data_IF_385152468324
#
_entry.id   IF_385152468324
#
_cell.length_a   1.000
_cell.length_b   1.000
_cell.length_c   1.000
_cell.angle_alpha   90.00
_cell.angle_beta   90.00
_cell.angle_gamma   90.00
#
_symmetry.space_group_name_H-M   'P 1'
#
loop_
_entity.id
_entity.type
_entity.pdbx_description
1 polymer ?
#
# COMPACT_ATOMS: atom_id res chain seq x y z
N UNK A 1 2.82 6.59 6.49
CA UNK A 1 2.11 7.44 7.46
C UNK A 1 0.64 8.13 6.56
N UNK A 2 0.51 8.18 5.28
CA UNK A 2 -0.75 8.69 4.82
C UNK A 2 -1.56 7.61 5.15
N UNK A 3 -1.49 6.20 4.93
CA UNK A 3 -2.73 4.95 5.04
C UNK A 3 -2.94 5.11 6.05
N UNK A 4 -2.07 5.55 7.54
CA UNK A 4 -2.55 5.02 8.96
C UNK A 4 -2.91 6.30 9.02
N UNK A 5 -3.04 7.60 8.70
CA UNK A 5 -3.78 8.58 8.61
C UNK A 5 -5.02 8.61 8.53
N UNK A 6 -5.08 8.07 7.41
CA UNK A 6 -6.63 7.68 6.68
C UNK A 6 -7.11 6.61 7.54
N UNK A 7 -6.59 5.34 7.52
CA UNK A 7 -7.60 4.34 8.52
C UNK A 7 -7.98 5.31 10.05
N UNK A 8 -6.93 6.13 10.56
CA UNK A 8 -7.79 6.63 11.53
C UNK A 8 -8.24 7.42 11.34
N UNK A 9 -8.62 8.39 10.68
CA UNK A 9 -9.80 9.56 9.93
C UNK A 9 -10.63 8.81 10.12
N UNK A 10 -10.81 7.61 8.97
CA UNK A 10 -12.14 6.67 8.98
C UNK A 10 -12.39 6.01 10.38
N UNK A 11 -12.15 6.01 11.09
CA UNK A 11 -12.34 5.46 12.43
C UNK A 11 -12.18 5.91 13.86
N UNK A 12 -11.61 7.18 13.49
CA UNK A 12 -11.74 8.68 14.08
C UNK A 12 -12.49 8.26 15.67
N UNK A 13 -13.98 8.30 15.74
CA UNK A 13 -14.90 8.12 16.28
C UNK A 13 -14.30 6.59 17.67
N UNK A 14 -14.40 5.38 16.91
CA UNK A 14 -14.17 4.45 17.27
C UNK A 14 -12.61 3.99 18.06
N UNK A 15 -11.58 4.93 17.51
CA UNK A 15 -10.12 5.04 18.37
C UNK A 15 -10.59 6.19 19.43
N UNK A 16 -10.94 7.12 19.47
CA UNK A 16 -11.05 8.03 20.38
C UNK A 16 -11.99 7.87 21.68
N UNK A 17 -13.10 6.60 20.91
CA UNK A 17 -13.69 6.65 22.16
C UNK A 17 -12.98 5.57 22.99
N UNK A 18 -11.93 4.71 22.33
CA UNK A 18 -11.36 3.45 23.06
C UNK A 18 -10.33 3.94 24.03
N UNK A 19 -9.34 5.00 23.60
CA UNK A 19 -8.41 5.86 24.05
C UNK A 19 -8.72 6.98 25.43
N UNK A 20 -10.38 7.57 25.37
CA UNK A 20 -11.03 7.73 26.67
C UNK A 20 -11.29 7.05 27.42
N UNK A 21 -12.00 5.53 26.92
CA UNK A 21 -12.29 4.76 27.90
C UNK A 21 -11.08 4.11 28.44
N UNK A 22 -9.40 3.91 27.59
CA UNK A 22 -9.08 3.61 28.44
C UNK A 22 -8.36 4.68 29.48
N UNK A 23 -8.20 6.07 28.98
CA UNK A 23 -7.69 6.93 30.05
C UNK A 23 -8.17 7.12 30.98
N UNK A 24 -9.83 7.26 31.24
CA UNK A 24 -10.61 6.94 32.24
C UNK A 24 -10.76 6.15 32.89
N UNK A 25 -10.46 4.87 32.35
CA UNK A 25 -10.41 3.66 33.79
C UNK A 25 -8.63 3.46 34.13
N UNK A 26 -7.98 4.62 33.90
CA UNK A 26 -6.53 4.41 34.62
C UNK A 26 -6.70 5.46 35.75
N UNK A 27 -6.44 5.26 37.21
CA UNK A 27 -6.18 6.44 38.20
C UNK A 27 -5.16 5.83 39.18
N UNK A 28 -3.98 6.33 38.73
CA UNK A 28 -2.91 6.23 40.06
C UNK A 28 -3.16 6.61 41.10
N UNK A 29 -2.93 5.82 42.26
CA UNK A 29 -2.45 5.62 43.49
C UNK A 29 -1.54 6.95 43.56
N UNK A 30 -0.40 6.87 43.18
CA UNK A 30 1.16 7.45 43.05
C UNK A 30 1.82 7.85 41.90
N UNK A 31 2.59 8.86 41.89
CA UNK A 31 3.75 9.42 41.09
C UNK A 31 4.46 8.26 40.52
N UNK A 32 5.18 7.22 41.57
CA UNK A 32 5.48 5.99 41.48
C UNK A 32 5.85 5.64 40.26
N UNK A 33 7.10 5.20 39.70
CA UNK A 33 7.00 4.23 38.47
C UNK A 33 6.42 3.54 38.78
N UNK A 34 6.32 1.86 39.99
CA UNK A 34 5.53 1.47 39.87
C UNK A 34 4.22 1.15 39.79
N UNK A 35 3.60 1.90 40.15
CA UNK A 35 2.16 2.26 40.08
C UNK A 35 1.65 2.98 38.50
N UNK A 36 2.39 3.88 37.72
CA UNK A 36 2.49 4.21 36.26
C UNK A 36 3.01 3.41 35.27
N UNK A 37 3.74 2.43 35.62
CA UNK A 37 3.71 1.32 35.10
C UNK A 37 2.68 0.29 34.53
N UNK A 38 1.49 0.10 35.70
CA UNK A 38 0.54 -0.59 35.39
C UNK A 38 -0.65 -0.37 34.31
N UNK A 39 -0.26 1.15 34.05
CA UNK A 39 -0.59 1.87 32.77
C UNK A 39 -0.28 0.87 31.48
N UNK A 40 0.76 0.46 31.19
CA UNK A 40 1.46 -0.49 30.06
C UNK A 40 1.06 -1.80 30.28
N UNK A 41 0.68 -1.98 31.19
CA UNK A 41 -0.14 -3.70 31.43
C UNK A 41 -1.15 -3.97 30.85
N UNK A 42 -2.00 -3.04 30.87
CA UNK A 42 -3.78 -3.13 30.34
C UNK A 42 -3.46 -2.06 28.76
N UNK A 43 -2.36 -1.15 28.43
CA UNK A 43 -2.67 -0.55 27.33
C UNK A 43 -1.40 -1.06 26.49
N UNK A 44 -1.42 -2.04 25.61
CA UNK A 44 -0.16 -2.35 24.68
C UNK A 44 0.47 -1.18 24.10
N UNK A 45 -0.28 -0.21 23.32
CA UNK A 45 -0.13 0.75 22.57
C UNK A 45 0.52 1.84 23.02
N UNK A 46 0.43 2.05 24.37
CA UNK A 46 0.77 3.05 25.03
C UNK A 46 2.52 3.03 25.60
N UNK A 47 3.37 4.32 25.17
CA UNK A 47 4.33 4.21 24.99
C UNK A 47 5.37 5.15 26.18
N UNK A 48 4.70 6.21 26.48
CA UNK A 48 5.06 7.09 27.62
C UNK A 48 4.19 7.55 28.17
N UNK A 49 4.18 7.38 29.29
CA UNK A 49 2.91 8.31 30.68
C UNK A 49 3.71 9.40 31.26
N UNK A 50 3.29 10.54 31.66
CA UNK A 50 4.04 11.14 32.66
C UNK A 50 3.19 12.09 33.19
N UNK A 51 3.20 13.42 34.19
CA UNK A 51 1.93 13.76 34.95
C UNK A 51 2.75 15.68 34.48
N UNK A 52 1.43 16.15 34.79
CA UNK A 52 1.84 18.10 34.27
C UNK A 52 1.03 18.39 35.20
N UNK A 53 1.68 19.48 36.49
CA UNK A 53 0.83 20.28 37.31
C UNK A 53 0.16 21.74 36.01
N UNK A 54 -0.96 22.31 37.17
CA UNK A 54 -1.58 23.29 36.75
C UNK A 54 -0.68 24.33 35.88
N UNK A 55 0.87 24.78 36.28
CA UNK A 55 1.14 25.66 35.74
C UNK A 55 2.23 24.85 34.25
N UNK A 56 1.44 23.83 34.10
CA UNK A 56 2.24 23.07 32.79
C UNK A 56 3.71 22.84 32.57
N UNK A 57 3.81 22.49 33.85
CA UNK A 57 5.74 22.02 34.62
C UNK A 57 5.13 20.67 34.25
N UNK A 58 5.77 19.64 33.53
CA UNK A 58 6.13 18.08 34.11
C UNK A 58 6.74 17.98 35.04
N UNK A 59 6.35 17.35 35.79
CA UNK A 59 7.07 17.17 37.87
C UNK A 59 6.96 15.49 37.79
N UNK A 60 6.95 14.55 36.99
CA UNK A 60 7.53 13.25 37.07
C UNK A 60 8.68 12.86 36.04
N UNK A 61 9.09 12.06 36.32
CA UNK A 61 9.65 11.06 34.60
C UNK A 61 8.82 10.85 34.38
N UNK A 62 9.53 10.86 32.57
CA UNK A 62 8.57 10.16 31.39
C UNK A 62 8.73 8.56 31.88
N UNK A 63 7.51 7.87 32.11
CA UNK A 63 7.49 6.64 32.14
C UNK A 63 7.77 6.00 31.00
N UNK A 64 8.43 4.82 30.18
CA UNK A 64 8.27 3.99 30.00
C UNK A 64 8.13 2.52 30.07
N UNK A 65 7.51 1.52 29.19
CA UNK A 65 7.39 0.59 29.15
C UNK A 65 8.33 -0.28 30.21
N UNK A 66 9.63 -0.24 29.31
CA UNK A 66 10.80 -0.56 30.14
C UNK A 66 12.41 0.09 30.67
N UNK A 67 11.83 1.67 30.50
CA UNK A 67 12.64 2.79 31.02
C UNK A 67 11.94 3.58 32.00
N UNK A 68 12.89 4.70 32.24
CA UNK A 68 12.67 5.82 33.11
C UNK A 68 13.53 6.81 31.83
N UNK A 69 12.58 7.84 31.67
CA UNK A 69 13.66 8.99 31.53
C UNK A 69 13.33 10.51 32.28
N UNK A 70 14.52 10.86 33.20
CA UNK A 70 13.96 11.98 34.08
C UNK A 70 14.71 13.10 33.39
N UNK A 71 15.15 13.41 32.05
CA UNK A 71 15.67 14.34 31.56
C UNK A 71 14.78 15.85 31.66
N UNK A 72 13.20 14.75 31.02
CA UNK A 72 12.11 15.93 30.86
C UNK A 72 11.67 16.53 32.36
N UNK A 73 12.00 16.00 33.57
CA UNK A 73 11.55 16.32 34.31
C UNK A 73 11.73 17.80 35.10
N UNK A 74 10.79 18.68 35.55
CA UNK A 74 10.77 20.05 35.33
C UNK A 74 11.03 21.18 34.13
N UNK A 75 10.29 20.51 33.00
CA UNK A 75 10.09 21.18 31.92
C UNK A 75 9.46 21.38 31.31
N UNK A 76 9.18 23.00 30.73
CA UNK A 76 7.39 23.71 30.76
C UNK A 76 7.01 22.61 29.30
N UNK A 77 5.85 22.82 29.41
CA UNK A 77 5.25 21.94 28.36
C UNK A 77 3.75 22.86 28.24
N UNK A 78 3.45 23.90 28.28
CA UNK A 78 2.71 25.09 28.14
C UNK A 78 2.39 25.27 26.41
N UNK A 79 3.72 24.75 25.90
CA UNK A 79 3.69 25.27 24.12
C UNK A 79 2.28 24.28 23.72
N UNK A 80 2.16 22.70 24.32
CA UNK A 80 1.58 22.05 23.97
C UNK A 80 -0.07 21.89 24.46
N UNK A 81 0.03 22.50 25.47
CA UNK A 81 -1.32 22.50 25.86
C UNK A 81 -2.17 23.92 25.23
N UNK A 82 -1.89 24.90 24.58
CA UNK A 82 -2.46 25.48 23.46
C UNK A 82 -3.53 24.97 23.27
N UNK A 83 -3.61 24.22 22.60
CA UNK A 83 -4.83 23.59 21.74
C UNK A 83 -5.41 22.04 22.73
N UNK A 84 -5.18 22.10 23.96
CA UNK A 84 -5.79 21.07 24.66
C UNK A 84 -6.98 21.74 24.95
N UNK A 85 -7.90 21.39 24.83
CA UNK A 85 -9.56 21.67 25.09
C UNK A 85 -10.29 20.48 26.00
N UNK A 86 -10.82 20.85 26.81
CA UNK A 86 -11.60 19.96 27.80
C UNK A 86 -12.96 20.71 27.88
N UNK A 87 -13.76 20.71 26.57
CA UNK A 87 -15.25 21.29 26.69
C UNK A 87 -16.45 20.90 27.44
N UNK A 88 -16.17 19.28 27.01
CA UNK A 88 -17.30 18.54 27.43
C UNK A 88 -17.01 17.24 28.53
N UNK A 89 -15.50 16.88 28.36
CA UNK A 89 -14.89 15.40 29.17
C UNK A 89 -13.19 15.88 29.42
N UNK A 90 -13.27 15.33 30.34
CA UNK A 90 -11.78 15.82 31.59
C UNK A 90 -10.55 15.40 30.45
N UNK A 91 -10.54 14.40 29.70
CA UNK A 91 -9.92 14.10 28.58
C UNK A 91 -9.92 14.57 27.34
N UNK A 92 -8.51 15.19 26.65
CA UNK A 92 -8.30 15.61 25.28
C UNK A 92 -7.53 14.48 24.30
N UNK A 93 -7.62 13.98 23.15
CA UNK A 93 -7.58 13.52 22.16
C UNK A 93 -6.63 14.23 21.11
N UNK A 94 -5.06 14.41 20.50
CA UNK A 94 -4.40 15.23 20.37
C UNK A 94 -4.91 14.72 18.59
N UNK A 95 -4.49 15.71 17.59
CA UNK A 95 -4.59 14.80 16.54
C UNK A 95 -2.72 13.87 16.28
N UNK A 96 -3.23 13.56 15.45
CA UNK A 96 -2.15 12.38 14.64
C UNK A 96 -0.73 13.63 14.69
N UNK A 97 0.56 12.74 14.95
CA UNK A 97 1.43 13.87 14.99
C UNK A 97 2.74 12.50 14.48
N UNK A 98 3.82 13.18 14.21
CA UNK A 98 5.18 12.38 14.41
C UNK A 98 5.86 12.44 15.51
N UNK A 99 6.36 11.16 16.66
CA UNK A 99 7.01 11.48 17.66
C UNK A 99 8.67 12.02 17.59
N UNK A 100 9.03 12.32 18.00
CA UNK A 100 10.18 13.22 17.67
C UNK A 100 10.93 12.90 17.83
N UNK A 101 11.57 11.92 18.85
CA UNK A 101 12.31 10.78 19.17
C UNK A 101 12.28 9.43 18.08
N UNK A 102 11.10 8.91 17.70
CA UNK A 102 11.05 7.60 17.34
C UNK A 102 10.47 7.78 16.02
N UNK A 103 10.17 8.60 15.15
CA UNK A 103 9.73 9.28 14.32
C UNK A 103 8.54 8.09 13.70
N UNK A 104 7.87 7.57 14.79
CA UNK A 104 6.67 6.99 14.72
C UNK A 104 5.04 7.92 14.52
N UNK A 105 4.19 7.46 14.21
CA UNK A 105 2.81 8.24 13.76
C UNK A 105 2.37 8.10 15.27
N UNK A 106 2.01 8.98 16.17
CA UNK A 106 1.62 9.09 17.84
C UNK A 106 0.21 9.58 17.89
N UNK A 107 -0.46 9.37 19.06
CA UNK A 107 -1.85 9.93 19.46
C UNK A 107 -0.98 10.16 21.08
N UNK A 108 -1.57 11.62 21.41
CA UNK A 108 -1.39 12.00 22.75
C UNK A 108 -2.43 12.18 23.58
N UNK A 109 -2.70 11.34 24.67
CA UNK A 109 -3.93 11.65 25.70
C UNK A 109 -3.66 12.34 26.59
N UNK A 110 -4.45 13.22 26.89
CA UNK A 110 -4.47 14.35 28.32
C UNK A 110 -5.29 14.10 28.79
N UNK A 111 -5.38 13.56 30.23
CA UNK A 111 -6.28 13.61 31.08
C UNK A 111 -6.18 14.39 31.90
N UNK A 112 -7.40 15.45 32.74
CA UNK A 112 -7.19 16.20 33.45
C UNK A 112 -7.82 15.81 34.70
N UNK A 113 -7.03 15.60 35.94
CA UNK A 113 -7.35 15.16 37.33
C UNK A 113 -6.89 16.26 38.28
N UNK A 114 -8.19 16.61 38.67
CA UNK A 114 -8.08 17.26 40.00
C UNK A 114 -7.39 18.71 39.57
N UNK A 115 -5.84 18.95 39.89
CA UNK A 115 -4.76 20.12 39.62
C UNK A 115 -3.77 19.58 39.13
N UNK A 116 -3.81 18.05 38.07
CA UNK A 116 -2.90 17.91 37.32
C UNK A 116 -3.24 17.01 36.29
N UNK A 117 -2.62 17.21 35.02
CA UNK A 117 -3.15 16.02 34.20
C UNK A 117 -1.56 15.33 33.69
N UNK A 118 -2.38 13.88 33.19
CA UNK A 118 -1.71 12.61 32.79
C UNK A 118 -1.81 13.14 31.52
N UNK A 119 -0.84 12.45 30.80
CA UNK A 119 -0.28 12.65 29.90
C UNK A 119 0.46 11.32 28.96
N UNK A 120 -0.61 10.80 28.04
CA UNK A 120 0.04 9.38 27.34
C UNK A 120 0.39 9.72 25.87
N UNK A 121 1.44 9.32 25.66
CA UNK A 121 1.71 8.75 24.50
C UNK A 121 1.57 7.27 24.05
N UNK A 122 0.66 7.20 22.64
CA UNK A 122 0.18 6.27 21.82
C UNK A 122 1.28 5.77 20.67
N UNK A 123 1.41 4.84 20.76
CA UNK A 123 2.08 4.29 18.88
C UNK A 123 0.73 3.99 18.61
N UNK A 124 0.30 5.06 17.53
CA UNK A 124 -0.87 4.63 16.36
C UNK A 124 -1.00 3.47 15.95
N UNK A 125 0.34 2.80 15.26
CA UNK A 125 0.37 1.60 14.67
C UNK A 125 -0.11 0.14 15.11
N UNK A 126 0.46 0.26 16.59
CA UNK A 126 0.25 -0.65 17.75
C UNK A 126 -1.21 -0.58 18.29
N UNK A 127 -1.71 0.88 18.41
CA UNK A 127 -3.21 0.87 18.84
C UNK A 127 -4.21 0.64 17.62
N UNK A 128 -3.76 0.69 16.07
CA UNK A 128 -4.88 0.42 14.84
C UNK A 128 -4.53 -1.59 15.16
N UNK A 129 -3.58 -1.88 15.44
CA UNK A 129 -3.14 -3.34 15.51
C UNK A 129 -3.86 -3.59 16.25
N UNK A 130 -4.17 -3.28 18.03
CA UNK A 130 -4.76 -3.97 18.63
C UNK A 130 -6.72 -3.68 18.20
N UNK A 131 -7.01 -2.73 17.85
CA UNK A 131 -8.53 -2.43 17.45
C UNK A 131 -8.74 -3.76 16.27
N UNK A 132 -7.65 -4.08 15.37
CA UNK A 132 -7.63 -5.05 14.53
C UNK A 132 -8.45 -3.83 12.89
N UNK A 133 -7.82 -2.64 13.17
CA UNK A 133 -8.02 -1.83 12.11
C UNK A 133 -6.91 -2.11 11.01
N UNK A 134 -5.73 -2.89 11.57
CA UNK A 134 -4.67 -3.33 10.58
C UNK A 134 -4.36 -4.82 10.68
N UNK A 135 -4.65 -5.23 10.17
CA UNK A 135 -3.92 -6.73 9.87
C UNK A 135 -2.60 -7.01 9.79
N UNK A 136 -2.08 -7.66 10.79
CA UNK A 136 -0.46 -7.89 10.65
C UNK A 136 -0.07 -9.58 10.67
N UNK A 137 -0.49 -9.75 9.81
CA UNK A 137 -0.61 -11.03 9.63
C UNK A 137 1.41 -11.31 8.99
N UNK A 138 2.34 -11.83 9.62
CA UNK A 138 3.39 -11.74 8.91
C UNK A 138 3.87 -12.86 8.29
N UNK A 139 3.12 -14.14 8.55
CA UNK A 139 3.28 -15.70 7.91
C UNK A 139 2.49 -15.68 6.14
N UNK A 140 1.26 -14.73 6.10
CA UNK A 140 0.79 -15.06 5.29
C UNK A 140 0.90 -13.80 4.20
N UNK A 141 2.13 -13.15 4.97
CA UNK A 141 2.74 -11.73 3.85
C UNK A 141 4.09 -12.67 3.16
N UNK A 142 4.52 -12.88 4.19
CA UNK A 142 5.59 -14.02 3.63
C UNK A 142 5.51 -14.60 2.79
N UNK A 143 4.42 -15.95 2.85
CA UNK A 143 3.86 -16.51 2.18
C UNK A 143 3.86 -16.55 0.57
N UNK A 144 2.88 -15.30 0.63
CA UNK A 144 2.70 -14.63 -0.74
C UNK A 144 3.59 -14.29 -1.20
N UNK A 145 4.29 -13.36 -0.40
CA UNK A 145 5.52 -12.38 -1.52
C UNK A 145 6.58 -13.83 -2.21
N UNK A 146 6.48 -14.88 -1.35
CA UNK A 146 7.15 -16.02 -1.92
C UNK A 146 6.65 -16.80 -2.96
N UNK A 147 5.15 -16.63 -3.08
CA UNK A 147 4.62 -17.14 -4.27
C UNK A 147 4.81 -16.23 -5.37
N UNK A 148 4.73 -14.76 -4.92
CA UNK A 148 4.27 -13.82 -6.35
C UNK A 148 5.79 -13.76 -6.91
N UNK A 149 6.53 -13.71 -5.78
CA UNK A 149 7.80 -13.43 -6.32
C UNK A 149 8.42 -14.94 -7.69
N UNK A 150 8.45 -16.19 -7.11
CA UNK A 150 8.74 -17.42 -7.06
C UNK A 150 7.76 -16.95 -9.06
N UNK A 151 6.50 -16.93 -8.79
CA UNK A 151 5.45 -16.91 -10.27
C UNK A 151 6.14 -15.32 -11.36
N UNK A 152 6.38 -14.65 -10.76
CA UNK A 152 7.09 -13.37 -11.85
C UNK A 152 8.61 -14.04 -11.94
N UNK A 153 9.53 -14.84 -11.22
CA UNK A 153 10.67 -14.95 -12.16
C UNK A 153 10.63 -16.43 -13.06
N UNK A 154 9.11 -16.69 -12.73
CA UNK A 154 9.09 -17.60 -14.05
C UNK A 154 8.39 -17.29 -14.97
N UNK A 155 7.41 -16.49 -15.17
CA UNK A 155 6.87 -15.29 -16.08
C UNK A 155 8.27 -14.69 -16.80
N UNK A 156 9.41 -14.19 -15.94
CA UNK A 156 10.35 -13.66 -16.60
C UNK A 156 11.02 -14.60 -17.38
N UNK A 157 11.24 -16.08 -16.88
CA UNK A 157 11.87 -16.68 -17.93
C UNK A 157 11.07 -17.56 -19.12
N UNK A 158 9.86 -17.68 -19.25
CA UNK A 158 9.05 -17.75 -19.95
C UNK A 158 8.99 -16.37 -21.10
N UNK A 159 9.07 -15.24 -20.65
CA UNK A 159 9.19 -14.20 -21.54
C UNK A 159 10.14 -14.30 -22.23
N UNK A 160 11.43 -14.47 -21.74
CA UNK A 160 13.08 -14.41 -22.27
C UNK A 160 13.04 -15.68 -23.30
N UNK A 161 12.43 -16.47 -22.94
CA UNK A 161 12.09 -17.76 -24.04
C UNK A 161 11.00 -17.05 -25.64
N UNK A 162 10.81 -16.93 -25.32
CA UNK A 162 9.26 -15.84 -26.17
C UNK A 162 10.00 -15.25 -27.60
N UNK A 163 10.60 -14.06 -26.19
CA UNK A 163 11.74 -13.28 -27.21
C UNK A 163 12.89 -13.88 -28.12
N UNK A 164 13.40 -14.68 -27.54
CA UNK A 164 14.83 -15.29 -27.91
C UNK A 164 13.70 -16.36 -29.48
N UNK A 165 13.16 -16.84 -29.37
CA UNK A 165 12.55 -18.16 -30.49
C UNK A 165 11.94 -17.40 -31.25
N UNK A 166 11.30 -16.01 -31.03
CA UNK A 166 10.71 -14.96 -32.23
C UNK A 166 11.89 -14.50 -32.83
N UNK A 167 13.29 -13.94 -32.20
CA UNK A 167 14.13 -13.80 -32.69
C UNK A 167 14.89 -15.00 -33.76
N UNK A 168 14.89 -16.12 -33.30
CA UNK A 168 15.58 -17.46 -33.78
C UNK A 168 14.81 -17.16 -34.89
N UNK A 169 13.49 -17.61 -34.76
CA UNK A 169 13.05 -17.56 -36.31
C UNK A 169 13.00 -16.80 -36.98
N UNK A 170 13.05 -15.18 -36.62
CA UNK A 170 13.82 -14.13 -37.76
C UNK A 170 15.11 -14.04 -38.25
N UNK A 171 15.89 -14.56 -37.22
CA UNK A 171 17.41 -15.45 -37.87
C UNK A 171 17.13 -16.24 -39.23
N UNK A 172 16.57 -16.85 -38.65
CA UNK A 172 16.47 -18.41 -40.08
C UNK A 172 15.73 -17.94 -40.94
N UNK A 173 14.89 -16.96 -41.14
CA UNK A 173 14.54 -16.27 -42.35
C UNK A 173 15.16 -15.54 -42.80
N UNK A 174 16.29 -15.12 -42.48
CA UNK A 174 17.17 -13.76 -43.25
C UNK A 174 18.02 -14.97 -44.15
N UNK A 175 18.31 -16.46 -43.73
CA UNK A 175 19.53 -16.81 -44.10
C UNK A 175 19.02 -17.85 -45.37
N UNK A 176 17.86 -18.54 -44.97
CA UNK A 176 16.99 -19.43 -45.70
C UNK A 176 16.54 -19.03 -46.50
N UNK A 177 16.65 -19.05 -48.11
CA UNK A 177 15.28 -18.85 -49.27
C UNK A 177 14.47 -20.13 -49.04
N UNK A 178 13.13 -18.77 -48.26
CA UNK A 178 11.99 -19.20 -48.42
C UNK A 178 11.16 -18.99 -49.55
N UNK A 179 10.08 -19.76 -50.14
CA UNK A 179 8.64 -19.74 -50.99
C UNK A 179 7.87 -18.65 -50.26
N UNK A 180 7.12 -17.67 -50.91
CA UNK A 180 6.51 -17.01 -50.33
C UNK A 180 5.75 -16.88 -49.39
N UNK A 181 4.56 -17.63 -49.31
CA UNK A 181 3.34 -18.39 -48.77
C UNK A 181 4.10 -18.67 -47.11
N UNK A 182 5.31 -19.41 -47.36
CA UNK A 182 6.04 -19.61 -46.09
C UNK A 182 6.34 -18.51 -45.04
N UNK A 183 6.91 -17.20 -46.29
CA UNK A 183 7.50 -16.03 -45.26
C UNK A 183 6.59 -15.30 -44.73
N UNK A 184 5.42 -15.50 -45.24
CA UNK A 184 4.05 -14.92 -44.83
C UNK A 184 3.80 -15.56 -42.83
N UNK A 185 3.72 -16.61 -43.17
CA UNK A 185 3.59 -17.42 -42.04
C UNK A 185 4.50 -17.24 -40.65
N UNK A 186 5.65 -17.75 -41.45
CA UNK A 186 6.85 -17.09 -40.44
C UNK A 186 7.56 -15.94 -39.55
N UNK A 187 7.12 -14.68 -40.47
CA UNK A 187 7.27 -13.72 -40.03
C UNK A 187 6.33 -13.18 -39.05
N UNK A 188 5.00 -13.57 -39.17
CA UNK A 188 3.52 -13.40 -38.25
C UNK A 188 4.39 -14.24 -37.05
N UNK A 189 4.20 -15.74 -37.28
CA UNK A 189 4.78 -16.29 -35.93
C UNK A 189 6.06 -15.93 -35.06
N UNK A 190 7.22 -14.93 -35.66
CA UNK A 190 8.26 -14.49 -35.44
C UNK A 190 7.62 -12.92 -34.24
N UNK A 191 6.80 -12.12 -35.60
CA UNK A 191 6.49 -10.90 -33.87
C UNK A 191 5.79 -11.55 -32.96
N UNK A 192 4.31 -12.01 -33.26
CA UNK A 192 3.56 -12.99 -32.48
C UNK A 192 4.40 -13.22 -30.95
N UNK A 193 5.45 -13.36 -31.05
CA UNK A 193 6.03 -14.35 -30.16
C UNK A 193 6.98 -13.69 -29.41
N UNK A 194 7.43 -12.80 -30.24
CA UNK A 194 8.30 -11.06 -29.29
C UNK A 194 7.25 -10.68 -28.74
N UNK A 195 5.81 -10.10 -29.39
CA UNK A 195 4.94 -9.37 -29.26
C UNK A 195 4.36 -10.15 -28.09
N UNK A 196 4.04 -11.23 -27.73
CA UNK A 196 3.97 -12.22 -26.65
C UNK A 196 4.76 -12.12 -25.32
N UNK A 197 6.19 -12.15 -25.63
CA UNK A 197 7.23 -12.29 -25.10
C UNK A 197 7.26 -10.76 -24.12
N UNK A 198 7.18 -9.81 -25.12
CA UNK A 198 7.47 -8.42 -24.03
C UNK A 198 6.10 -8.29 -23.25
N UNK A 199 5.02 -8.42 -23.11
CA UNK A 199 3.70 -8.85 -22.67
C UNK A 199 3.97 -9.23 -21.43
N UNK A 200 4.06 -10.69 -21.31
CA UNK A 200 4.83 -11.26 -20.25
C UNK A 200 5.71 -10.82 -19.65
N UNK A 201 7.07 -9.76 -20.21
CA UNK A 201 7.90 -9.24 -19.57
C UNK A 201 7.42 -8.53 -18.51
N UNK A 202 6.87 -7.36 -19.00
CA UNK A 202 5.98 -6.62 -18.11
C UNK A 202 5.47 -6.50 -16.96
N UNK A 203 4.27 -7.98 -17.67
CA UNK A 203 3.51 -8.66 -16.15
C UNK A 203 4.97 -9.04 -14.99
N UNK A 204 5.48 -10.07 -15.34
CA UNK A 204 6.73 -10.38 -14.56
C UNK A 204 7.47 -9.26 -14.04
N UNK A 205 8.04 -8.12 -14.64
CA UNK A 205 8.17 -6.86 -13.68
C UNK A 205 7.60 -6.73 -13.00
N UNK A 206 6.25 -6.65 -13.31
CA UNK A 206 5.50 -5.60 -12.28
C UNK A 206 5.14 -6.30 -11.15
N UNK A 207 5.01 -7.68 -11.22
CA UNK A 207 5.04 -8.87 -10.09
C UNK A 207 6.12 -8.78 -9.09
N UNK A 208 7.10 -8.65 -9.77
CA UNK A 208 8.85 -8.49 -8.67
C UNK A 208 8.74 -7.08 -8.10
N UNK A 209 8.61 -5.81 -9.05
CA UNK A 209 8.21 -4.54 -8.77
C UNK A 209 7.50 -4.73 -7.36
N UNK A 210 6.42 -5.05 -7.76
CA UNK A 210 5.00 -4.43 -6.38
C UNK A 210 5.24 -5.39 -5.13
N UNK A 211 5.94 -6.63 -5.32
CA UNK A 211 5.40 -7.88 -4.26
C UNK A 211 6.95 -7.77 -3.10
N UNK A 212 8.28 -7.76 -4.38
CA UNK A 212 9.85 -8.42 -3.94
C UNK A 212 11.01 -6.86 -3.75
N UNK A 213 10.75 -5.97 -4.96
CA UNK A 213 11.87 -5.65 -4.65
C UNK A 213 11.38 -3.98 -3.70
N UNK A 214 10.13 -3.56 -4.03
CA UNK A 214 9.68 -2.21 -3.65
C UNK A 214 8.86 -2.80 -2.39
N UNK A 215 9.17 -2.89 -1.07
CA UNK A 215 8.51 -2.60 -0.04
C UNK A 215 8.28 -1.36 0.66
N UNK A 216 7.51 -0.58 -0.78
CA UNK A 216 7.29 1.02 -0.74
C UNK A 216 5.99 1.06 -0.32
N UNK A 217 5.13 1.00 0.97
CA UNK A 217 4.49 2.12 1.78
C UNK A 217 3.78 1.86 1.04
N UNK A 218 2.30 1.13 1.56
CA UNK A 218 1.26 0.70 0.71
C UNK A 218 0.36 1.87 1.07
N UNK A 219 0.50 2.36 -0.22
CA UNK A 219 -0.18 4.09 -0.17
C UNK A 219 -1.91 3.64 -1.28
N UNK A 220 -2.71 2.80 -0.47
CA UNK A 220 -3.76 3.16 -0.92
C UNK A 220 -4.72 1.72 -2.14
N UNK A 221 -5.48 1.79 -2.14
CA UNK A 221 -5.96 1.16 -3.69
C UNK A 221 -5.73 1.95 -5.27
N UNK A 222 -5.06 3.27 -5.15
CA UNK A 222 -4.62 3.58 -5.86
C UNK A 222 -3.31 3.24 -6.55
N UNK A 223 -2.10 2.68 -5.96
CA UNK A 223 -0.89 2.13 -6.44
C UNK A 223 -1.12 0.75 -7.15
N UNK A 224 -2.42 0.02 -6.35
CA UNK A 224 -2.88 -1.45 -7.14
C UNK A 224 -3.55 -0.72 -8.51
N UNK A 225 -4.46 0.16 -8.43
CA UNK A 225 -5.11 0.63 -9.31
C UNK A 225 -4.23 1.04 -10.56
N UNK A 226 -3.65 1.77 -10.43
CA UNK A 226 -2.47 2.08 -11.47
C UNK A 226 -1.24 1.07 -11.68
N UNK A 227 -1.37 0.09 -11.44
CA UNK A 227 -0.46 -1.18 -11.26
C UNK A 227 -1.18 -1.77 -12.80
N UNK A 228 -2.15 -2.26 -12.25
CA UNK A 228 -3.03 -2.96 -12.96
C UNK A 228 -4.12 -2.29 -14.34
N UNK A 229 -4.47 -0.98 -14.76
CA UNK A 229 -4.10 -0.19 -15.52
C UNK A 229 -2.55 0.08 -16.55
N UNK A 230 -1.68 -0.02 -15.83
CA UNK A 230 -0.68 -0.48 -16.87
C UNK A 230 -0.29 -1.90 -17.22
N UNK A 231 -1.19 -2.86 -16.27
CA UNK A 231 -0.66 -4.24 -17.07
C UNK A 231 -1.91 -4.45 -18.15
N UNK A 232 -3.07 -3.75 -17.49
CA UNK A 232 -4.28 -3.66 -19.02
C UNK A 232 -3.24 -3.34 -20.32
N UNK A 233 -3.02 -2.02 -19.70
CA UNK A 233 -2.24 -1.13 -21.19
C UNK A 233 -1.71 -1.95 -21.95
N UNK A 234 -0.74 -2.77 -21.10
CA UNK A 234 0.13 -3.48 -22.14
C UNK A 234 -0.31 -4.78 -22.70
N UNK A 235 -1.47 -5.67 -22.07
CA UNK A 235 -1.81 -6.51 -22.60
C UNK A 235 -2.90 -5.72 -24.08
N UNK A 236 -3.85 -4.70 -23.52
CA UNK A 236 -4.40 -3.89 -24.92
C UNK A 236 -3.47 -4.05 -25.97
N UNK A 237 -2.22 -2.82 -25.93
CA UNK A 237 -1.27 -3.06 -27.09
C UNK A 237 -0.77 -4.09 -27.66
N UNK A 238 -0.36 -5.49 -26.96
CA UNK A 238 -0.26 -6.88 -27.34
C UNK A 238 -1.38 -7.26 -28.18
N UNK A 239 -2.77 -6.94 -27.57
CA UNK A 239 -3.75 -7.68 -28.62
C UNK A 239 -4.21 -6.86 -30.06
N UNK A 240 -3.60 -5.55 -29.49
CA UNK A 240 -3.98 -4.65 -30.77
C UNK A 240 -3.37 -4.93 -31.92
N UNK A 241 -2.07 -4.87 -32.00
CA UNK A 241 -0.84 -5.59 -32.87
C UNK A 241 -1.48 -6.69 -33.66
N UNK A 242 -1.58 -7.94 -32.26
CA UNK A 242 -2.09 -8.99 -33.00
C UNK A 242 -3.62 -9.40 -33.73
N UNK A 243 -4.00 -8.32 -33.40
CA UNK A 243 -5.20 -7.68 -34.32
C UNK A 243 -5.23 -7.17 -35.65
N UNK A 244 -4.42 -6.65 -35.84
CA UNK A 244 -3.95 -6.03 -36.79
C UNK A 244 -3.15 -6.99 -37.97
N UNK A 245 -2.41 -7.90 -37.30
CA UNK A 245 -1.78 -8.86 -37.99
C UNK A 245 -2.76 -9.79 -38.51
N UNK A 246 -3.30 -10.03 -37.51
CA UNK A 246 -4.37 -11.50 -38.10
C UNK A 246 -5.54 -10.84 -39.03
N UNK A 247 -5.90 -9.23 -39.35
CA UNK A 247 -6.44 -8.27 -40.10
C UNK A 247 -6.28 -8.82 -40.96
N UNK A 248 -4.42 -8.34 -41.53
CA UNK A 248 -3.55 -8.50 -42.76
C UNK A 248 -3.32 -10.15 -43.10
N UNK A 249 -3.35 -11.25 -42.34
CA UNK A 249 -3.43 -11.91 -42.97
C UNK A 249 -5.11 -12.72 -43.45
N UNK A 250 -5.69 -12.64 -42.87
CA UNK A 250 -7.17 -12.32 -43.07
C UNK A 250 -7.26 -12.23 -44.99
N UNK A 251 -6.68 -10.79 -44.48
CA UNK A 251 -7.28 -10.05 -46.70
C UNK A 251 -5.92 -10.59 -47.23
N UNK A 252 -4.94 -10.97 -46.92
CA UNK A 252 -3.93 -11.81 -48.39
C UNK A 252 -4.54 -13.81 -48.40
N UNK A 253 -5.13 -13.94 -47.01
CA UNK A 253 -5.28 -15.71 -47.30
C UNK A 253 -7.17 -15.73 -48.15
N UNK A 254 -8.29 -14.97 -47.13
CA UNK A 254 -9.21 -15.28 -47.27
C UNK A 254 -10.50 -13.99 -46.93
N UNK A 255 -11.06 -13.27 -48.17
CA UNK A 255 -11.51 -12.42 -48.13
C UNK A 255 -12.88 -12.65 -47.27
N UNK A 256 -13.64 -13.93 -47.65
CA UNK A 256 -14.20 -14.31 -46.75
C UNK A 256 -14.75 -14.18 -45.34
N UNK A 257 -13.67 -14.21 -44.31
CA UNK A 257 -13.22 -14.28 -43.15
C UNK A 257 -13.24 -12.68 -42.94
N UNK A 258 -13.34 -11.64 -43.73
CA UNK A 258 -13.15 -10.21 -42.93
C UNK A 258 -14.07 -10.27 -41.71
N UNK A 259 -14.92 -10.67 -41.89
CA UNK A 259 -16.40 -10.59 -40.99
C UNK A 259 -15.72 -10.68 -39.26
N UNK A 260 -14.76 -11.73 -39.34
CA UNK A 260 -13.62 -12.30 -38.15
C UNK A 260 -12.83 -11.17 -37.69
N UNK A 261 -12.39 -10.53 -38.35
CA UNK A 261 -11.64 -9.47 -38.62
C UNK A 261 -12.37 -8.05 -38.02
N UNK A 262 -13.26 -8.13 -38.39
CA UNK A 262 -14.14 -7.03 -37.83
C UNK A 262 -14.99 -7.22 -36.44
N UNK A 263 -15.30 -7.96 -36.10
CA UNK A 263 -15.80 -8.73 -34.43
C UNK A 263 -14.35 -8.54 -33.73
N UNK A 264 -12.84 -9.17 -33.99
CA UNK A 264 -11.91 -8.83 -33.37
C UNK A 264 -11.48 -7.24 -33.16
N UNK A 265 -11.64 -6.44 -34.26
CA UNK A 265 -11.61 -4.78 -34.30
C UNK A 265 -12.25 -4.49 -32.78
N UNK A 266 -13.85 -4.68 -32.97
CA UNK A 266 -14.57 -4.52 -32.11
C UNK A 266 -13.99 -4.85 -30.70
N UNK A 267 -13.79 -5.87 -30.64
CA UNK A 267 -12.90 -6.40 -29.54
C UNK A 267 -11.76 -5.63 -28.91
N UNK A 268 -11.54 -5.49 -29.15
CA UNK A 268 -10.22 -4.50 -29.07
C UNK A 268 -10.90 -3.38 -28.33
N UNK A 269 -11.37 -2.60 -29.42
CA UNK A 269 -11.99 -1.11 -29.20
C UNK A 269 -12.80 -0.80 -27.74
N UNK A 270 -13.43 -2.05 -27.32
CA UNK A 270 -14.42 -2.19 -26.47
C UNK A 270 -13.27 -2.18 -25.35
N UNK A 271 -12.33 -3.19 -25.01
CA UNK A 271 -11.22 -3.72 -24.45
C UNK A 271 -10.73 -1.98 -24.18
N UNK A 272 -10.13 -1.33 -25.08
CA UNK A 272 -9.95 0.45 -25.08
C UNK A 272 -10.75 1.35 -24.49
N UNK A 273 -12.28 1.32 -24.78
CA UNK A 273 -13.09 2.24 -24.38
C UNK A 273 -13.04 1.65 -22.64
N UNK A 274 -13.78 0.43 -22.08
CA UNK A 274 -13.64 0.04 -21.10
C UNK A 274 -12.52 0.23 -20.12
N UNK A 275 -11.57 -0.20 -20.44
CA UNK A 275 -9.97 0.53 -19.41
C UNK A 275 -10.20 2.36 -19.62
N UNK A 276 -10.85 2.96 -20.35
CA UNK A 276 -10.66 4.50 -20.63
C UNK A 276 -11.37 4.85 -19.40
N UNK A 277 -12.78 4.22 -19.51
CA UNK A 277 -14.04 4.32 -18.39
C UNK A 277 -13.86 4.00 -17.04
N UNK A 278 -12.87 2.91 -16.97
CA UNK A 278 -12.47 2.37 -15.88
C UNK A 278 -11.69 3.21 -15.30
N UNK A 279 -10.57 3.38 -16.09
CA UNK A 279 -9.96 4.75 -15.47
C UNK A 279 -9.99 6.31 -14.89
N UNK A 280 -11.13 6.79 -15.97
CA UNK A 280 -12.05 7.81 -15.70
C UNK A 280 -12.66 8.08 -14.45
N UNK A 281 -13.48 6.93 -14.00
CA UNK A 281 -14.18 6.10 -12.84
C UNK A 281 -13.27 6.39 -11.41
N UNK A 282 -12.30 5.65 -11.85
CA UNK A 282 -11.54 5.49 -10.77
C UNK A 282 -10.62 7.11 -10.32
N UNK A 283 -10.45 7.30 -10.97
CA UNK A 283 -9.99 9.05 -10.82
C UNK A 283 -11.30 9.99 -10.16
N UNK A 284 -12.19 9.99 -10.27
CA UNK A 284 -13.55 10.85 -9.89
C UNK A 284 -13.78 10.54 -8.39
N UNK A 285 -12.98 8.90 -8.05
CA UNK A 285 -13.63 8.57 -6.79
C UNK A 285 -12.53 8.91 -5.76
N UNK A 286 -11.52 10.31 -6.29
CA UNK A 286 -10.57 10.21 -4.97
C UNK A 286 -10.77 12.06 -4.73
#
# INVERSE_FOLDING_TARGET
MKRIISIYTEHKNSVQYYLRTTMESFHPISNDAKDMRRFFESEKAAEVLYSVNDSFIQYTPSFGRNYIDDDRNGTDKSFYFKWVSFAEEAIHISNPYLHHVTGLPTLTAVKRENNHYLVADFDMLKLLEELRLIEHNSAYEQINRFVMGAGGLLLGLVSIYLIFYGAYIFYHMLISPYSGDAVMHEIFTSIISITIGLAIYDLAKTLIENEVLFKTFNYGNDLQNKTLSKFLTSIIIALSIESLMAVFKIVLDDYGKLINAFYLIIGVTLLIVGTGIYNHLSRQNK
#
